data_IF_560636547442
#
_entry.id   IF_560636547442
#
_cell.length_a   1.000
_cell.length_b   1.000
_cell.length_c   1.000
_cell.angle_alpha   90.00
_cell.angle_beta   90.00
_cell.angle_gamma   90.00
#
_symmetry.space_group_name_H-M   'P 1'
#
loop_
_entity.id
_entity.type
_entity.pdbx_description
1 polymer ?
#
# COMPACT_ATOMS: atom_id res chain seq x y z
N UNK A 1 31.18 -42.40 -3.85
CA UNK A 1 29.06 -42.49 -4.28
C UNK A 1 29.41 -41.14 -5.05
N UNK A 2 28.74 -41.81 -6.66
CA UNK A 2 28.66 -40.53 -7.47
C UNK A 2 26.83 -40.07 -7.04
N UNK A 3 26.85 -38.51 -6.83
CA UNK A 3 26.00 -38.14 -7.43
C UNK A 3 25.18 -38.32 -8.09
N UNK A 4 23.54 -38.50 -8.48
CA UNK A 4 23.03 -38.74 -9.64
C UNK A 4 23.10 -37.20 -9.74
N UNK A 5 22.78 -37.45 -11.41
CA UNK A 5 22.33 -36.31 -11.93
C UNK A 5 20.90 -35.77 -11.98
N UNK A 6 19.94 -36.20 -11.35
CA UNK A 6 18.41 -36.55 -11.21
C UNK A 6 18.39 -35.69 -9.69
N UNK A 7 19.74 -36.16 -8.70
CA UNK A 7 19.15 -35.35 -7.40
C UNK A 7 19.66 -33.54 -7.68
N UNK A 8 20.97 -33.84 -8.38
CA UNK A 8 21.64 -32.36 -8.30
C UNK A 8 20.35 -31.26 -9.13
N UNK A 9 19.38 -31.71 -10.30
CA UNK A 9 18.87 -30.93 -10.60
C UNK A 9 17.65 -29.99 -10.01
N UNK A 10 16.96 -30.72 -9.10
CA UNK A 10 16.51 -29.49 -8.16
C UNK A 10 16.86 -28.53 -7.38
N UNK A 11 18.52 -29.17 -7.27
CA UNK A 11 19.31 -27.83 -6.28
C UNK A 11 19.64 -27.00 -7.49
N UNK A 12 20.28 -26.96 -8.41
CA UNK A 12 20.32 -26.01 -9.77
C UNK A 12 19.23 -25.15 -10.15
N UNK A 13 18.04 -25.94 -9.96
CA UNK A 13 16.74 -25.58 -10.17
C UNK A 13 16.83 -23.97 -8.83
N UNK A 14 16.64 -24.53 -7.84
CA UNK A 14 16.46 -23.85 -6.73
C UNK A 14 17.36 -22.15 -6.69
N UNK A 15 18.99 -22.75 -6.78
CA UNK A 15 19.98 -21.73 -7.43
C UNK A 15 20.02 -21.14 -8.38
N UNK A 16 18.95 -20.83 -9.35
CA UNK A 16 18.68 -20.05 -10.65
C UNK A 16 17.62 -19.52 -10.09
N UNK A 17 16.65 -20.11 -9.49
CA UNK A 17 15.72 -19.64 -8.73
C UNK A 17 15.89 -18.29 -8.31
N UNK A 18 16.47 -18.53 -7.25
CA UNK A 18 17.16 -17.46 -6.17
C UNK A 18 18.10 -16.63 -6.89
N UNK A 19 19.03 -16.89 -7.89
CA UNK A 19 19.31 -16.04 -8.74
C UNK A 19 18.52 -14.72 -9.47
N UNK A 20 17.75 -15.64 -10.28
CA UNK A 20 16.18 -14.43 -10.66
C UNK A 20 15.29 -14.03 -10.06
N UNK A 21 15.64 -14.35 -8.75
CA UNK A 21 14.63 -13.36 -7.87
C UNK A 21 15.53 -12.36 -6.77
N UNK A 22 17.07 -12.46 -7.04
CA UNK A 22 18.04 -11.36 -6.54
C UNK A 22 18.16 -10.66 -7.79
N UNK A 23 18.21 -11.36 -9.03
CA UNK A 23 18.43 -10.07 -9.80
C UNK A 23 17.73 -10.27 -11.68
N UNK A 24 16.58 -10.03 -11.25
CA UNK A 24 15.40 -10.64 -12.60
C UNK A 24 16.10 -9.63 -13.63
N UNK A 25 15.81 -10.65 -14.80
CA UNK A 25 16.34 -9.86 -16.33
C UNK A 25 15.45 -8.54 -16.77
N UNK A 26 16.40 -8.26 -17.79
CA UNK A 26 15.38 -6.42 -17.76
C UNK A 26 14.13 -7.21 -18.43
N UNK A 27 13.51 -8.33 -19.05
CA UNK A 27 12.88 -8.21 -19.92
C UNK A 27 11.51 -8.64 -19.32
N UNK A 28 11.87 -9.60 -17.70
CA UNK A 28 11.21 -9.41 -16.48
C UNK A 28 10.94 -8.09 -15.80
N UNK A 29 11.29 -7.29 -15.74
CA UNK A 29 11.64 -5.92 -15.23
C UNK A 29 10.79 -5.13 -15.91
N UNK A 30 10.70 -5.28 -17.08
CA UNK A 30 9.54 -4.53 -18.06
C UNK A 30 8.56 -5.54 -17.98
N UNK A 31 8.37 -6.58 -18.17
CA UNK A 31 7.05 -7.12 -17.88
C UNK A 31 6.55 -6.88 -16.40
N UNK A 32 6.96 -7.13 -15.32
CA UNK A 32 6.44 -6.24 -14.16
C UNK A 32 5.92 -4.54 -13.92
N UNK A 33 7.04 -4.03 -15.00
CA UNK A 33 6.36 -2.81 -15.08
C UNK A 33 5.16 -2.29 -15.59
N UNK A 34 5.26 -3.30 -16.96
CA UNK A 34 3.94 -3.05 -17.74
C UNK A 34 2.54 -3.65 -17.16
N UNK A 35 2.72 -4.72 -16.11
CA UNK A 35 1.61 -5.18 -15.39
C UNK A 35 0.97 -3.88 -14.10
N UNK A 36 2.37 -3.19 -13.92
CA UNK A 36 2.45 -1.87 -12.31
C UNK A 36 1.20 -0.86 -13.82
N UNK A 37 2.07 -0.29 -14.69
CA UNK A 37 1.46 0.41 -15.20
C UNK A 37 -0.12 0.49 -16.04
N UNK A 38 -0.41 -0.70 -16.67
CA UNK A 38 -1.62 -1.69 -16.95
C UNK A 38 -3.19 -1.77 -15.03
N UNK A 39 -2.26 -1.53 -14.35
CA UNK A 39 -3.16 -1.93 -12.99
C UNK A 39 -3.20 -0.70 -12.48
N UNK A 40 -2.53 0.35 -11.88
CA UNK A 40 -2.57 1.47 -11.34
C UNK A 40 -2.22 2.71 -11.96
N UNK A 41 -1.61 3.23 -13.81
CA UNK A 41 -1.90 3.96 -14.40
C UNK A 41 -0.05 3.98 -14.53
N UNK A 42 0.06 4.89 -15.28
CA UNK A 42 1.48 5.10 -15.39
C UNK A 42 1.79 6.34 -14.82
N UNK A 43 3.35 6.48 -14.18
CA UNK A 43 3.90 7.57 -13.54
C UNK A 43 3.98 8.70 -14.60
N UNK A 44 3.05 9.91 -14.07
CA UNK A 44 3.39 10.99 -14.83
C UNK A 44 4.76 11.65 -14.97
N UNK A 45 5.14 12.04 -16.19
CA UNK A 45 6.61 12.32 -16.16
C UNK A 45 6.52 14.00 -15.63
N UNK A 46 5.39 14.92 -16.09
CA UNK A 46 5.18 16.34 -15.66
C UNK A 46 4.13 16.31 -15.12
N UNK A 47 3.71 16.66 -13.86
CA UNK A 47 2.31 17.08 -13.51
C UNK A 47 3.20 18.29 -12.37
N UNK A 48 1.91 19.61 -12.74
CA UNK A 48 1.88 20.61 -11.71
C UNK A 48 2.24 20.43 -10.12
N UNK A 49 1.30 19.32 -9.86
CA UNK A 49 0.94 19.18 -8.55
C UNK A 49 2.37 18.25 -7.61
N UNK A 50 3.08 18.15 -9.18
CA UNK A 50 4.24 17.17 -8.07
C UNK A 50 5.14 17.84 -7.28
N UNK A 51 4.93 19.03 -7.64
CA UNK A 51 5.95 19.20 -6.82
C UNK A 51 5.25 19.64 -5.25
N UNK A 52 4.44 19.83 -5.37
CA UNK A 52 3.24 20.23 -4.23
C UNK A 52 3.70 18.68 -3.23
N UNK A 53 3.12 17.58 -3.71
CA UNK A 53 3.26 16.54 -3.26
C UNK A 53 4.60 15.85 -2.41
N UNK A 54 5.84 15.99 -3.63
CA UNK A 54 7.41 16.55 -2.53
C UNK A 54 7.41 17.05 -1.63
N UNK A 55 6.95 18.53 -1.62
CA UNK A 55 7.17 19.60 -0.86
C UNK A 55 6.31 18.56 0.74
N UNK A 56 4.98 17.94 0.54
CA UNK A 56 4.32 18.12 1.82
C UNK A 56 4.96 16.87 2.51
N UNK A 57 4.94 15.75 1.38
CA UNK A 57 5.70 15.12 1.86
C UNK A 57 6.93 15.18 2.56
N UNK A 58 8.04 15.38 1.97
CA UNK A 58 9.25 16.06 2.72
C UNK A 58 8.98 16.02 4.04
N UNK A 59 8.12 17.32 4.34
CA UNK A 59 7.72 18.67 5.52
C UNK A 59 7.44 17.43 6.83
N UNK A 60 6.60 16.14 6.17
CA UNK A 60 6.37 15.30 7.10
C UNK A 60 7.40 14.24 7.66
N UNK A 61 7.92 13.69 6.50
CA UNK A 61 9.50 13.06 7.04
C UNK A 61 10.29 13.33 7.85
N UNK A 62 10.30 14.94 7.42
CA UNK A 62 11.94 15.89 8.54
C UNK A 62 10.83 16.10 9.98
N UNK A 63 9.85 15.93 10.19
CA UNK A 63 9.28 16.48 11.27
C UNK A 63 8.80 15.29 11.74
N UNK A 64 8.93 13.90 11.55
CA UNK A 64 8.70 12.39 12.08
C UNK A 64 10.70 12.08 12.34
N UNK A 65 11.38 12.51 11.72
CA UNK A 65 13.18 11.85 12.14
C UNK A 65 12.61 10.46 11.50
N UNK A 66 12.65 9.99 10.04
CA UNK A 66 12.06 8.86 9.50
C UNK A 66 14.15 8.51 9.26
N UNK A 67 14.34 7.83 9.38
CA UNK A 67 15.86 7.54 9.16
C UNK A 67 16.28 6.43 7.99
N UNK A 68 15.24 5.55 7.79
CA UNK A 68 15.20 5.14 6.26
C UNK A 68 15.45 5.51 5.06
N UNK A 69 16.12 7.01 5.37
CA UNK A 69 16.13 7.74 3.56
C UNK A 69 14.52 8.13 2.98
N UNK A 70 14.82 8.86 2.39
CA UNK A 70 14.13 9.89 1.46
C UNK A 70 13.22 8.52 0.47
N UNK A 71 11.90 9.01 1.31
CA UNK A 71 10.95 8.23 0.50
C UNK A 71 10.59 8.95 -0.97
N UNK A 72 10.62 8.71 -2.32
CA UNK A 72 10.12 8.53 -3.53
C UNK A 72 8.76 8.72 -3.59
N UNK A 73 7.98 10.30 -4.23
CA UNK A 73 6.72 10.66 -4.19
C UNK A 73 6.59 10.50 -5.69
N UNK A 74 5.55 10.28 -6.25
CA UNK A 74 5.09 9.69 -7.57
C UNK A 74 3.65 9.95 -7.58
N UNK A 75 3.42 10.73 -8.70
CA UNK A 75 1.89 10.71 -9.04
C UNK A 75 1.57 9.64 -10.33
N UNK A 76 0.73 9.33 -10.45
CA UNK A 76 -0.23 8.34 -11.45
C UNK A 76 -0.55 8.79 -12.44
N UNK A 77 -1.17 8.66 -13.35
CA UNK A 77 -2.40 8.99 -14.60
C UNK A 77 -3.17 7.79 -14.66
N UNK A 78 -4.21 8.11 -13.45
CA UNK A 78 -5.11 7.41 -13.27
C UNK A 78 -6.49 8.37 -12.42
N UNK A 79 -7.53 7.97 -12.94
CA UNK A 79 -8.70 8.52 -12.74
C UNK A 79 -9.07 7.77 -11.27
N UNK A 80 -8.79 6.76 -11.04
CA UNK A 80 -8.69 6.14 -9.58
C UNK A 80 -8.72 6.67 -8.49
N UNK A 81 -9.85 7.11 -7.44
CA UNK A 81 -9.02 7.90 -5.98
C UNK A 81 -8.49 6.74 -5.68
N UNK A 82 -6.41 7.13 -5.55
CA UNK A 82 -6.05 6.12 -4.83
C UNK A 82 -4.56 6.78 -4.62
N UNK A 83 -4.04 5.84 -2.95
CA UNK A 83 -2.94 6.59 -2.54
C UNK A 83 -2.03 5.23 -1.86
N UNK A 84 -0.80 4.47 -2.10
CA UNK A 84 -0.34 3.22 -2.00
C UNK A 84 1.25 3.72 -1.89
N UNK A 85 1.70 3.42 -0.73
CA UNK A 85 3.30 2.37 -1.03
C UNK A 85 3.83 1.42 -1.67
N UNK A 86 4.63 1.39 -2.23
CA UNK A 86 5.66 0.36 -2.19
C UNK A 86 6.56 -0.51 -1.73
N UNK A 87 6.69 -1.43 -2.01
CA UNK A 87 7.66 -2.47 -1.01
C UNK A 87 9.23 -1.58 -1.00
N UNK A 88 9.33 -0.67 -1.96
CA UNK A 88 10.61 0.13 -2.11
C UNK A 88 10.62 1.43 -1.09
N UNK A 89 9.30 1.80 -0.48
CA UNK A 89 8.79 2.89 0.35
C UNK A 89 8.77 4.00 -0.63
N UNK A 90 8.57 3.60 -1.80
CA UNK A 90 7.82 4.47 -2.42
C UNK A 90 6.68 4.93 -2.66
N UNK A 91 5.89 5.98 -2.47
CA UNK A 91 4.09 6.78 -2.50
C UNK A 91 4.19 7.14 -3.49
N UNK A 92 2.97 6.79 -4.04
CA UNK A 92 1.94 7.15 -5.37
C UNK A 92 0.84 7.51 -4.41
N UNK A 93 0.08 8.40 -5.37
CA UNK A 93 -0.46 9.00 -5.76
C UNK A 93 -1.50 9.65 -6.86
N UNK A 94 -2.71 9.09 -7.18
CA UNK A 94 -3.50 9.23 -8.44
C UNK A 94 -3.78 10.34 -8.76
N UNK A 95 -3.65 10.48 -10.01
CA UNK A 95 -4.71 12.11 -10.28
C UNK A 95 -6.20 11.72 -9.73
N UNK A 96 -6.68 10.86 -9.61
CA UNK A 96 -8.22 11.07 -8.86
C UNK A 96 -8.54 11.07 -7.33
N UNK A 97 -6.95 11.26 -6.94
CA UNK A 97 -6.93 11.58 -5.31
C UNK A 97 -6.49 12.75 -5.17
N UNK A 98 -5.88 13.39 -5.99
CA UNK A 98 -5.09 14.67 -6.12
C UNK A 98 -6.38 15.89 -6.51
N UNK A 99 -7.50 14.93 -7.45
CA UNK A 99 -8.67 15.83 -7.81
C UNK A 99 -9.71 16.01 -6.83
N UNK A 100 -9.91 14.32 -6.07
CA UNK A 100 -10.79 14.25 -4.28
C UNK A 100 -10.36 15.41 -3.59
N UNK A 101 -9.01 15.62 -2.90
CA UNK A 101 -8.32 16.31 -2.32
C UNK A 101 -8.42 18.21 -2.84
N UNK A 102 -8.66 18.31 -3.68
CA UNK A 102 -8.32 19.43 -4.33
C UNK A 102 -6.84 20.38 -3.89
N UNK A 103 -6.76 21.67 -3.91
CA UNK A 103 -6.01 22.52 -2.63
C UNK A 103 -5.70 22.35 -1.69
N UNK A 104 -6.35 21.56 -1.21
CA UNK A 104 -7.04 21.27 0.35
C UNK A 104 -5.09 20.74 0.80
N UNK A 105 -3.78 21.15 1.21
CA UNK A 105 -2.95 20.98 1.20
C UNK A 105 -2.88 19.82 3.12
N UNK A 106 -3.55 20.09 3.93
CA UNK A 106 -4.02 19.65 4.82
C UNK A 106 -5.13 17.94 4.75
N UNK A 107 -5.10 17.56 3.82
CA UNK A 107 -5.61 16.60 2.98
C UNK A 107 -4.65 15.79 2.63
N UNK A 108 -4.03 16.08 1.60
CA UNK A 108 -2.91 15.81 1.02
C UNK A 108 -1.90 15.20 2.26
N UNK A 109 -2.12 16.08 3.01
CA UNK A 109 -0.81 15.64 4.13
C UNK A 109 -1.05 14.73 4.66
N UNK A 110 -2.27 14.77 5.38
CA UNK A 110 -3.12 13.46 5.94
C UNK A 110 -2.69 12.16 5.16
N UNK A 111 -3.14 12.26 3.90
CA UNK A 111 -3.05 11.22 2.84
C UNK A 111 -1.72 10.37 3.00
N UNK A 112 -0.18 11.48 2.41
CA UNK A 112 0.85 11.02 2.47
C UNK A 112 1.28 10.75 3.99
N UNK A 113 0.72 11.38 5.25
CA UNK A 113 1.57 10.57 6.35
C UNK A 113 0.79 8.92 6.64
N UNK A 114 -0.31 8.99 6.36
CA UNK A 114 -0.93 7.81 6.56
C UNK A 114 -0.34 6.87 5.50
N UNK A 115 0.04 7.20 4.33
CA UNK A 115 1.17 6.13 3.76
C UNK A 115 2.60 5.90 4.33
N UNK A 116 3.17 6.92 4.78
CA UNK A 116 4.27 6.70 5.40
C UNK A 116 3.85 6.36 6.86
N UNK A 117 3.39 6.20 7.12
CA UNK A 117 2.63 5.66 8.72
C UNK A 117 2.97 3.82 8.05
N UNK A 118 2.31 3.65 7.78
CA UNK A 118 2.28 2.43 6.49
C UNK A 118 3.90 1.57 6.54
N UNK A 119 4.82 2.73 6.04
CA UNK A 119 6.15 2.07 5.71
C UNK A 119 6.87 2.21 6.99
N UNK A 120 6.48 3.32 8.12
CA UNK A 120 7.52 2.88 9.05
C UNK A 120 7.06 1.89 10.00
N UNK A 121 5.74 1.90 10.62
CA UNK A 121 4.92 0.85 11.31
C UNK A 121 5.21 -0.64 10.98
N UNK A 122 6.46 -1.02 9.36
CA UNK A 122 6.55 -1.63 8.87
C UNK A 122 5.43 -2.84 8.61
N UNK A 123 4.24 -2.14 8.23
CA UNK A 123 2.90 -2.89 7.52
C UNK A 123 3.16 -3.82 6.49
N UNK A 124 3.70 -3.56 5.32
CA UNK A 124 4.18 -4.20 4.16
C UNK A 124 5.34 -5.42 4.37
N UNK A 125 6.11 -5.60 5.28
CA UNK A 125 7.07 -6.57 5.67
C UNK A 125 5.89 -7.81 6.09
N UNK A 126 5.23 -6.97 7.04
CA UNK A 126 4.47 -8.05 7.98
C UNK A 126 3.15 -9.07 6.99
N UNK A 127 2.36 -7.85 5.83
CA UNK A 127 2.08 -8.90 5.00
C UNK A 127 2.51 -9.62 3.92
N UNK A 128 3.81 -9.07 3.55
CA UNK A 128 4.56 -9.99 2.93
C UNK A 128 4.86 -11.83 3.45
N UNK A 129 5.26 -10.94 4.55
CA UNK A 129 5.29 -12.18 5.65
C UNK A 129 4.39 -13.41 5.58
N UNK A 130 2.71 -12.56 5.63
CA UNK A 130 1.73 -13.50 5.52
C UNK A 130 1.06 -14.04 4.04
N UNK A 131 1.22 -13.24 3.49
CA UNK A 131 1.13 -14.03 2.29
C UNK A 131 2.49 -14.87 1.83
N UNK A 132 3.17 -14.74 2.46
CA UNK A 132 4.50 -16.05 2.11
C UNK A 132 3.42 -16.99 2.61
N UNK A 133 3.89 -16.60 3.97
CA UNK A 133 2.75 -18.16 5.08
C UNK A 133 1.65 -18.80 4.18
N UNK A 134 0.90 -18.18 3.51
CA UNK A 134 -0.47 -18.45 3.10
C UNK A 134 -0.45 -19.03 1.44
N UNK A 135 0.67 -18.84 0.90
CA UNK A 135 1.20 -19.02 0.10
C UNK A 135 1.89 -20.68 -0.25
N UNK A 136 2.73 -20.49 0.84
CA UNK A 136 3.63 -21.97 1.00
C UNK A 136 2.36 -23.03 1.43
N UNK A 137 1.15 -22.53 2.70
CA UNK A 137 -0.24 -23.97 3.31
C UNK A 137 -0.89 -24.04 2.33
N UNK A 138 -0.98 -23.12 1.30
CA UNK A 138 -1.74 -22.88 -0.09
C UNK A 138 -0.99 -24.40 -1.04
N UNK A 139 0.27 -24.32 -1.34
CA UNK A 139 1.12 -25.40 -1.77
C UNK A 139 1.04 -26.64 -1.24
N UNK A 140 1.14 -26.68 -0.14
CA UNK A 140 0.78 -27.87 0.77
C UNK A 140 -0.66 -28.32 0.79
N UNK A 141 -1.50 -28.20 0.92
CA UNK A 141 -2.56 -28.06 0.69
C UNK A 141 -2.91 -28.49 -1.10
N UNK A 142 -2.28 -27.74 -1.58
CA UNK A 142 -2.30 -28.26 -3.52
C UNK A 142 -2.27 -29.47 -3.81
N UNK A 143 -0.86 -30.04 -3.34
CA UNK A 143 -0.71 -31.27 -3.67
C UNK A 143 -1.41 -32.37 -3.15
N UNK A 144 -2.61 -32.47 -2.69
CA UNK A 144 -3.34 -33.66 -2.51
C UNK A 144 -4.56 -33.34 -3.84
N UNK A 145 -5.99 -34.25 -3.49
CA UNK A 145 -6.63 -34.30 -4.56
C UNK A 145 -7.46 -32.86 -4.43
N UNK A 146 -8.40 -33.40 -5.42
CA UNK A 146 -9.57 -31.79 -5.48
C UNK A 146 -9.81 -30.69 -4.69
N UNK A 147 -10.58 -31.43 -3.44
CA UNK A 147 -10.91 -31.23 -2.00
C UNK A 147 -9.38 -30.40 -1.69
N UNK A 148 -8.41 -30.94 -1.74
CA UNK A 148 -7.42 -30.02 -1.30
C UNK A 148 -6.74 -28.67 -2.20
N UNK A 149 -6.88 -29.10 -3.28
CA UNK A 149 -6.26 -27.61 -4.38
C UNK A 149 -7.50 -26.56 -3.92
N UNK A 150 -9.36 -27.10 -3.79
CA UNK A 150 -9.99 -26.07 -3.66
C UNK A 150 -9.79 -25.06 -2.22
N UNK A 151 -9.44 -25.43 -1.04
CA UNK A 151 -8.53 -25.20 -0.14
C UNK A 151 -7.55 -24.18 0.21
N UNK A 152 -6.37 -25.19 -0.78
CA UNK A 152 -5.20 -24.09 -0.98
C UNK A 152 -5.45 -23.04 -2.17
N UNK A 153 -6.07 -22.92 -2.57
CA UNK A 153 -6.93 -21.94 -3.76
C UNK A 153 -7.44 -20.67 -3.17
N UNK A 154 -8.23 -21.14 -2.11
CA UNK A 154 -8.92 -20.38 -0.88
C UNK A 154 -8.94 -19.83 -0.24
N UNK A 155 -6.98 -20.32 0.47
CA UNK A 155 -5.76 -20.12 1.34
C UNK A 155 -5.55 -18.73 0.64
N UNK A 156 -4.89 -19.02 -0.42
CA UNK A 156 -4.05 -17.87 -1.55
C UNK A 156 -4.84 -16.86 -1.44
N UNK A 157 -6.03 -16.91 -1.73
CA UNK A 157 -6.83 -15.57 -1.90
C UNK A 157 -7.41 -14.60 -0.47
N UNK A 158 -7.58 -15.49 0.33
CA UNK A 158 -7.56 -15.25 1.75
C UNK A 158 -6.45 -14.71 2.59
N UNK A 159 -5.39 -14.72 1.92
CA UNK A 159 -3.77 -14.27 1.89
C UNK A 159 -3.28 -13.01 0.85
N UNK A 160 -4.16 -12.69 0.18
CA UNK A 160 -4.52 -11.76 -0.59
C UNK A 160 -4.60 -10.24 -0.07
N UNK A 161 -3.71 -9.51 0.21
CA UNK A 161 -3.26 -8.32 1.09
C UNK A 161 -4.12 -7.55 1.19
N UNK A 162 -4.89 -7.37 2.44
CA UNK A 162 -5.32 -6.60 2.84
C UNK A 162 -4.73 -6.07 4.51
N UNK A 163 -4.57 -4.61 4.16
CA UNK A 163 -4.33 -4.28 5.83
C UNK A 163 -5.18 -4.77 6.98
N UNK A 164 -4.72 -4.93 8.11
CA UNK A 164 -6.24 -5.63 8.79
C UNK A 164 -6.23 -4.25 9.57
N UNK A 165 -7.50 -4.46 9.98
CA UNK A 165 -8.73 -3.26 10.61
C UNK A 165 -7.38 -2.61 12.06
N UNK A 166 -6.72 -3.35 12.57
CA UNK A 166 -5.97 -2.84 13.65
C UNK A 166 -4.53 -2.60 12.89
N UNK A 167 -3.98 -2.47 11.81
CA UNK A 167 -3.20 -2.23 10.98
C UNK A 167 -3.34 -0.32 10.52
N UNK A 168 -4.64 0.03 10.22
CA UNK A 168 -5.33 1.18 9.78
C UNK A 168 -5.50 1.45 10.62
N UNK A 169 -6.28 1.51 12.22
CA UNK A 169 -6.33 2.14 12.92
C UNK A 169 -4.66 2.55 13.49
N UNK A 170 -3.49 2.16 13.39
CA UNK A 170 -2.38 2.05 14.10
C UNK A 170 -1.89 3.43 12.79
N UNK A 171 -2.08 2.85 11.50
CA UNK A 171 -1.64 3.87 10.24
C UNK A 171 -2.33 5.18 11.10
N UNK A 172 -3.67 5.45 10.90
CA UNK A 172 -4.12 6.53 11.44
C UNK A 172 -3.70 7.13 12.49
N UNK A 173 -3.92 6.28 13.70
CA UNK A 173 -3.02 7.13 14.90
C UNK A 173 -1.92 8.44 14.72
N UNK A 174 -1.08 7.50 13.66
CA UNK A 174 0.42 7.57 14.00
C UNK A 174 0.47 8.89 12.64
N UNK A 175 -0.35 8.73 11.68
CA UNK A 175 -1.04 9.84 10.67
C UNK A 175 -1.56 10.85 11.04
N UNK A 176 -2.14 11.00 12.18
CA UNK A 176 -2.72 12.42 13.13
C UNK A 176 -1.32 12.81 13.97
N UNK A 177 -0.47 12.33 14.18
CA UNK A 177 0.41 12.51 15.30
C UNK A 177 1.40 13.37 14.56
N UNK A 178 1.78 12.58 12.83
CA UNK A 178 2.91 13.04 12.11
C UNK A 178 2.71 14.72 11.41
N UNK A 179 1.37 14.61 11.13
CA UNK A 179 0.57 16.02 10.92
C UNK A 179 0.79 16.90 12.01
N UNK A 180 0.26 16.50 12.90
CA UNK A 180 0.85 17.52 14.56
C UNK A 180 1.87 17.88 14.51
N UNK A 181 3.30 16.81 14.10
CA UNK A 181 4.30 17.07 14.28
C UNK A 181 4.83 18.05 13.21
N UNK A 182 4.46 17.89 12.04
CA UNK A 182 4.73 18.37 10.76
C UNK A 182 3.91 19.93 10.66
N UNK A 183 2.96 20.21 11.74
CA UNK A 183 2.52 21.66 11.60
C UNK A 183 1.33 21.97 10.66
N UNK A 184 0.89 20.50 9.99
CA UNK A 184 -0.84 20.14 9.90
C UNK A 184 -2.01 20.31 10.81
N UNK A 185 -3.13 20.05 10.14
CA UNK A 185 -4.40 20.04 10.48
C UNK A 185 -4.42 18.87 11.85
N UNK A 186 -4.22 18.34 12.91
CA UNK A 186 -4.33 16.34 12.85
C UNK A 186 -5.89 16.18 12.70
N UNK A 187 -7.13 16.91 12.11
CA UNK A 187 -8.30 16.53 12.03
C UNK A 187 -8.76 16.40 10.74
N UNK A 188 -7.15 16.79 9.91
CA UNK A 188 -7.34 16.47 8.29
C UNK A 188 -7.53 14.87 8.45
N UNK A 189 -7.10 14.35 8.97
CA UNK A 189 -7.38 12.57 8.53
C UNK A 189 -8.75 12.05 8.63
N UNK A 190 -9.50 12.44 9.97
CA UNK A 190 -10.67 12.05 10.23
C UNK A 190 -11.53 12.98 9.16
N UNK A 191 -11.35 13.95 8.42
CA UNK A 191 -12.04 14.32 7.13
C UNK A 191 -11.99 14.03 5.85
N UNK A 192 -11.04 13.94 5.93
CA UNK A 192 -10.71 13.00 4.47
C UNK A 192 -10.79 11.45 4.08
N UNK A 193 -11.25 10.48 5.76
CA UNK A 193 -11.47 9.42 5.10
C UNK A 193 -13.32 9.62 5.45
N UNK A 194 -13.76 10.55 6.22
CA UNK A 194 -15.37 10.91 6.25
C UNK A 194 -15.70 11.33 4.17
N UNK A 195 -14.81 12.36 3.86
CA UNK A 195 -15.08 12.67 2.21
C UNK A 195 -15.09 11.18 1.56
N UNK A 196 -14.17 10.51 1.97
CA UNK A 196 -13.74 9.02 1.13
C UNK A 196 -15.26 8.29 1.52
N UNK A 197 -15.44 7.89 2.40
CA UNK A 197 -16.93 7.89 2.63
C UNK A 197 -18.27 7.83 2.08
N UNK A 198 -18.20 9.50 2.31
CA UNK A 198 -19.20 9.94 1.15
C UNK A 198 -19.10 9.47 -0.03
N UNK A 199 -17.50 9.98 -0.92
CA UNK A 199 -17.99 9.23 -2.19
C UNK A 199 -18.14 7.76 -2.86
N UNK A 200 -17.18 7.38 -1.70
CA UNK A 200 -18.17 5.79 -2.00
C UNK A 200 -19.50 5.63 -1.63
N UNK A 201 -20.17 6.08 -0.86
CA UNK A 201 -21.96 6.22 -0.65
C UNK A 201 -22.92 6.39 -1.94
N UNK A 202 -22.25 7.65 -1.99
CA UNK A 202 -22.58 8.08 -3.25
C UNK A 202 -22.74 7.67 -4.88
N UNK A 203 -21.73 6.58 -5.11
CA UNK A 203 -21.41 5.97 -6.12
C UNK A 203 -22.01 4.75 -6.26
N UNK A 204 -22.39 4.16 -5.33
CA UNK A 204 -23.32 2.52 -5.31
C UNK A 204 -21.85 1.73 -5.37
N UNK A 205 -22.43 0.35 -4.92
CA UNK A 205 -20.94 -0.56 -4.80
C UNK A 205 -20.70 -1.63 -6.75
N UNK A 206 -20.93 -0.63 -7.27
CA UNK A 206 -20.35 -1.09 -8.85
C UNK A 206 -19.20 -0.41 -9.15
N UNK A 207 -18.18 -1.77 -9.42
CA UNK A 207 -17.03 -1.18 -10.05
C UNK A 207 -16.63 0.11 -10.47
N UNK A 208 -16.12 1.09 -9.10
CA UNK A 208 -15.85 2.37 -9.06
C UNK A 208 -14.49 2.42 -9.12
N UNK A 209 -14.15 3.93 -9.46
CA UNK A 209 -12.61 3.96 -9.14
C UNK A 209 -12.24 3.88 -7.65
N UNK A 210 -13.09 4.39 -6.61
CA UNK A 210 -12.39 3.54 -5.55
C UNK A 210 -12.36 2.40 -4.94
N UNK A 211 -12.61 1.13 -5.54
CA UNK A 211 -12.66 -0.14 -5.06
C UNK A 211 -11.43 -0.17 -5.00
N UNK A 212 -10.51 -0.19 -5.80
CA UNK A 212 -9.15 -0.36 -4.79
C UNK A 212 -8.28 0.18 -3.41
N UNK A 213 -8.71 1.22 -3.50
CA UNK A 213 -8.54 2.24 -2.19
C UNK A 213 -9.28 0.82 -0.94
N UNK A 214 -10.63 0.87 -0.85
CA UNK A 214 -11.27 0.41 -0.23
C UNK A 214 -10.96 -1.13 0.03
N UNK A 215 -10.42 -1.90 -1.34
CA UNK A 215 -10.23 -3.31 -1.07
C UNK A 215 -8.87 -3.09 -0.30
N UNK A 216 -8.00 -1.88 -0.58
CA UNK A 216 -6.97 -2.21 0.44
C UNK A 216 -6.88 -1.84 2.24
N UNK A 217 -8.05 -0.75 2.36
CA UNK A 217 -7.94 -0.07 3.52
C UNK A 217 -9.27 0.12 3.94
N UNK A 218 -10.00 -1.52 4.50
CA UNK A 218 -11.05 -1.14 5.06
C UNK A 218 -11.72 -0.33 6.05
N UNK A 219 -13.11 -0.22 6.12
CA UNK A 219 -13.86 0.14 7.47
C UNK A 219 -13.84 1.47 7.49
N UNK A 220 -13.77 2.47 6.94
CA UNK A 220 -14.13 4.16 7.11
C UNK A 220 -15.09 4.35 8.17
N UNK A 221 -15.94 4.17 9.00
CA UNK A 221 -16.61 4.45 9.84
C UNK A 221 -16.14 4.90 11.56
N UNK A 222 -15.28 3.50 11.52
CA UNK A 222 -14.82 3.36 12.94
C UNK A 222 -13.11 4.22 13.19
N UNK A 223 -12.80 4.01 11.82
CA UNK A 223 -11.40 4.97 12.13
C UNK A 223 -11.47 6.46 11.79
N UNK A 224 -12.38 6.97 11.30
CA UNK A 224 -13.28 8.47 11.44
C UNK A 224 -13.09 8.52 12.89
N UNK A 225 -13.90 7.92 13.79
CA UNK A 225 -14.06 8.50 15.02
C UNK A 225 -12.83 8.14 15.58
N UNK A 226 -11.76 6.94 15.97
CA UNK A 226 -10.81 6.91 16.08
C UNK A 226 -9.94 8.25 16.07
N UNK A 227 -10.03 8.46 14.67
CA UNK A 227 -8.75 9.18 14.31
C UNK A 227 -9.11 11.12 15.02
N UNK A 228 -10.49 11.10 14.85
CA UNK A 228 -11.21 12.49 15.12
C UNK A 228 -10.98 12.44 16.64
N UNK A 229 -11.06 11.34 17.50
CA UNK A 229 -10.67 11.61 18.91
C UNK A 229 -9.17 11.28 19.31
N UNK A 230 -8.03 10.82 18.65
CA UNK A 230 -6.58 10.80 18.63
C UNK A 230 -6.12 12.84 18.13
N UNK A 231 -6.84 13.62 17.56
CA UNK A 231 -6.40 14.54 17.52
C UNK A 231 -7.51 15.25 18.22
N UNK A 232 -8.09 15.37 19.20
CA UNK A 232 -8.92 15.69 20.16
C UNK A 232 -7.69 15.91 21.38
N UNK A 233 -7.02 14.56 21.72
CA UNK A 233 -6.31 14.50 22.70
C UNK A 233 -4.59 14.65 22.39
N UNK A 234 -3.99 15.26 20.82
CA UNK A 234 -3.33 15.95 20.69
C UNK A 234 -3.18 18.09 20.90
N UNK A 235 -4.58 18.15 20.80
CA UNK A 235 -5.19 19.61 21.12
C UNK A 235 -5.44 20.16 22.60
N UNK A 236 -4.98 19.09 23.28
CA UNK A 236 -4.61 19.55 24.76
C UNK A 236 -3.21 19.75 25.60
#
# INVERSE_FOLDING_TARGET
>A
MMISFLEILPIVGLIVGLYFLARPPRWWQKIQKLKFENKFGRVARSDEHLNNVVHVGRRIEIATGVKSGPSKFAILESKEVNAFADESGAIFVTQGMLLLVGDDEHSLAAILAHELAHIIAGHHEIQKHDKMKFMLLGHLFSVGGWITRLVGSFMVKAGAARYSQDQELEADRLAVSYLSLAGYDPYAMSRVLARLNEVFKSEGHTSNPLTELLSSHPEAVERIAASKAEAGNLSR
#
